data_IF_640572547800
#
_entry.id   IF_640572547800
#
_cell.length_a   1.000
_cell.length_b   1.000
_cell.length_c   1.000
_cell.angle_alpha   90.00
_cell.angle_beta   90.00
_cell.angle_gamma   90.00
#
_symmetry.space_group_name_H-M   'P 1'
#
loop_
_entity.id
_entity.type
_entity.pdbx_description
1 polymer ?
#
# COMPACT_ATOMS: atom_id res chain seq x y z
N UNK A 1 32.29 -60.83 14.26
CA UNK A 1 33.43 -60.07 13.80
C UNK A 1 33.18 -59.53 12.63
N UNK A 2 31.43 -58.74 12.77
CA UNK A 2 30.66 -58.81 11.62
C UNK A 2 31.06 -57.30 11.40
N UNK A 3 31.43 -56.14 10.73
CA UNK A 3 31.82 -54.61 10.23
C UNK A 3 30.44 -54.69 9.41
N UNK A 4 29.70 -53.33 10.29
CA UNK A 4 28.36 -52.62 10.02
C UNK A 4 29.33 -51.53 9.66
N UNK A 5 29.58 -52.10 8.08
CA UNK A 5 29.17 -50.25 7.49
C UNK A 5 28.40 -49.85 7.25
N UNK A 6 28.10 -48.69 7.82
CA UNK A 6 27.15 -47.93 8.07
C UNK A 6 27.31 -46.96 6.29
N UNK A 7 26.23 -47.16 5.31
CA UNK A 7 25.90 -46.49 3.90
C UNK A 7 25.91 -45.36 4.30
N UNK A 8 26.56 -44.30 3.61
CA UNK A 8 25.94 -42.69 4.04
C UNK A 8 24.63 -42.58 3.37
N UNK A 9 23.32 -41.95 3.54
CA UNK A 9 22.71 -41.61 3.29
C UNK A 9 22.82 -40.32 2.12
N UNK A 10 23.27 -40.25 1.26
CA UNK A 10 23.10 -38.77 0.38
C UNK A 10 22.04 -38.82 -0.33
N UNK A 11 20.97 -37.69 0.93
CA UNK A 11 19.96 -37.23 0.41
C UNK A 11 20.83 -36.20 -0.84
N UNK A 12 19.56 -36.60 -2.14
CA UNK A 12 19.69 -35.97 -3.44
C UNK A 12 19.53 -34.24 -3.21
N UNK A 13 20.07 -32.88 -3.23
CA UNK A 13 20.16 -32.34 -2.73
C UNK A 13 18.78 -31.25 -3.49
N UNK A 14 18.83 -31.65 -4.41
CA UNK A 14 17.49 -31.33 -5.56
C UNK A 14 15.95 -31.70 -4.96
N UNK A 15 15.74 -32.59 -3.90
CA UNK A 15 14.78 -32.97 -3.48
C UNK A 15 14.43 -32.11 -2.51
N UNK A 16 14.73 -31.83 -1.92
CA UNK A 16 14.73 -30.42 -0.65
C UNK A 16 14.28 -29.11 -1.18
N UNK A 17 15.01 -29.04 -2.27
CA UNK A 17 14.95 -27.77 -2.44
C UNK A 17 13.31 -27.52 -3.50
N UNK A 18 12.85 -28.39 -3.85
CA UNK A 18 11.38 -28.57 -4.51
C UNK A 18 10.38 -29.19 -3.67
N UNK A 19 10.57 -29.49 -2.44
CA UNK A 19 10.01 -29.53 -1.36
C UNK A 19 9.14 -27.75 -0.56
N UNK A 20 10.96 -27.34 -0.57
CA UNK A 20 10.36 -26.19 0.04
C UNK A 20 10.07 -25.22 -0.84
N UNK A 21 10.13 -24.90 -1.93
CA UNK A 21 9.26 -24.11 -2.83
C UNK A 21 8.13 -24.68 -2.56
N UNK A 22 7.55 -26.19 -2.71
CA UNK A 22 6.32 -26.63 -2.88
C UNK A 22 5.54 -26.17 -1.87
N UNK A 23 5.82 -25.98 -0.02
CA UNK A 23 6.10 -25.39 1.03
C UNK A 23 5.54 -23.66 1.06
N UNK A 24 6.38 -23.16 0.15
CA UNK A 24 6.40 -21.78 0.44
C UNK A 24 5.44 -21.39 -0.93
N UNK A 25 4.97 -21.63 -1.53
CA UNK A 25 3.77 -21.46 -2.63
C UNK A 25 2.57 -21.73 -1.70
N UNK A 26 2.36 -23.09 -1.03
CA UNK A 26 1.26 -23.80 -0.52
C UNK A 26 0.77 -22.36 0.74
N UNK A 27 2.07 -22.22 1.41
CA UNK A 27 1.82 -21.44 2.65
C UNK A 27 1.67 -19.47 1.89
N UNK A 28 1.70 -19.12 0.33
CA UNK A 28 1.58 -17.96 -0.14
C UNK A 28 -0.31 -18.34 -0.64
N UNK A 29 -0.27 -19.36 -0.73
CA UNK A 29 -1.70 -19.07 -1.21
C UNK A 29 -2.73 -19.43 0.36
N UNK A 30 -2.35 -20.05 1.05
CA UNK A 30 -2.98 -20.10 2.03
C UNK A 30 -2.88 -18.33 3.28
N UNK A 31 -1.74 -17.30 3.14
CA UNK A 31 -2.42 -16.14 3.28
C UNK A 31 -3.14 -15.63 2.60
N UNK A 32 -3.45 -15.70 0.84
CA UNK A 32 -4.20 -15.10 0.42
C UNK A 32 -6.00 -15.51 0.85
N UNK A 33 -6.24 -16.37 1.89
CA UNK A 33 -7.57 -16.52 2.33
C UNK A 33 -7.56 -15.72 3.40
N UNK A 34 -6.84 -15.13 3.90
CA UNK A 34 -7.29 -13.72 5.06
C UNK A 34 -7.77 -12.03 3.90
N UNK A 35 -8.26 -12.10 2.71
CA UNK A 35 -8.24 -11.28 1.67
C UNK A 35 -7.04 -10.09 1.58
N UNK A 36 -5.94 -10.40 2.02
CA UNK A 36 -5.04 -9.30 1.53
C UNK A 36 -5.38 -8.92 0.11
N UNK A 37 -5.66 -7.48 0.11
CA UNK A 37 -5.82 -6.85 -1.32
C UNK A 37 -4.63 -5.65 -1.50
N UNK A 38 -3.51 -5.62 -1.47
CA UNK A 38 -2.41 -4.54 -1.40
C UNK A 38 -2.71 -3.47 -2.58
N UNK A 39 -2.89 -3.93 -3.61
CA UNK A 39 -2.57 -3.60 -5.33
C UNK A 39 -4.60 -2.83 -5.34
N UNK A 40 -5.18 -3.78 -5.28
CA UNK A 40 -6.88 -3.67 -4.91
C UNK A 40 -6.96 -4.28 -6.50
N UNK A 41 -6.62 -5.32 -6.57
CA UNK A 41 -6.89 -6.05 -8.16
C UNK A 41 -6.55 -7.41 -7.57
N UNK A 42 -7.49 -8.20 -7.62
CA UNK A 42 -7.59 -9.80 -7.11
C UNK A 42 -6.31 -10.43 -7.80
N UNK A 43 -6.56 -10.50 -9.01
CA UNK A 43 -5.68 -11.63 -9.61
C UNK A 43 -3.99 -10.52 -9.65
N UNK A 44 -3.37 -9.71 -9.12
CA UNK A 44 -2.19 -9.30 -8.91
C UNK A 44 -2.03 -9.03 -7.20
N UNK A 45 -2.53 -9.19 -6.51
CA UNK A 45 -2.57 -9.41 -5.34
C UNK A 45 -2.38 -11.22 -4.82
N UNK A 46 -2.96 -11.75 -5.61
CA UNK A 46 -2.72 -13.13 -5.45
C UNK A 46 -1.48 -12.75 -5.70
N UNK A 47 -0.96 -13.22 -6.60
CA UNK A 47 0.30 -13.28 -7.36
C UNK A 47 1.50 -12.41 -6.35
N UNK A 48 1.23 -11.03 -5.99
CA UNK A 48 2.42 -10.25 -5.08
C UNK A 48 2.23 -11.30 -3.78
N UNK A 49 1.28 -11.61 -3.07
CA UNK A 49 1.15 -12.09 -1.79
C UNK A 49 1.85 -13.70 -2.42
N UNK A 50 1.44 -14.30 -2.90
CA UNK A 50 1.95 -15.56 -3.24
C UNK A 50 3.63 -15.74 -3.04
N UNK A 51 4.51 -14.66 -3.94
CA UNK A 51 5.79 -14.50 -4.34
C UNK A 51 6.27 -14.06 -3.50
N UNK A 52 5.90 -13.00 -2.41
CA UNK A 52 6.35 -12.04 -1.43
C UNK A 52 6.55 -13.32 -0.02
N UNK A 53 5.64 -13.98 0.16
CA UNK A 53 5.28 -15.36 0.88
C UNK A 53 6.37 -16.30 0.93
N UNK A 54 6.30 -16.49 -0.54
CA UNK A 54 7.06 -17.56 -1.44
C UNK A 54 8.71 -17.13 -0.92
N UNK A 55 9.09 -15.96 -1.24
CA UNK A 55 10.33 -15.04 -0.85
C UNK A 55 10.85 -15.19 0.36
N UNK A 56 10.11 -14.95 1.58
CA UNK A 56 10.20 -14.74 2.82
C UNK A 56 10.32 -16.61 3.29
N UNK A 57 9.47 -16.93 2.99
CA UNK A 57 9.68 -18.38 3.83
C UNK A 57 11.49 -18.87 3.48
N UNK A 58 11.83 -18.96 1.91
CA UNK A 58 13.23 -19.23 1.51
C UNK A 58 14.22 -18.52 1.77
N UNK A 59 14.29 -16.95 2.05
CA UNK A 59 15.17 -16.18 2.91
C UNK A 59 15.23 -16.67 4.44
N UNK A 60 13.77 -16.63 5.01
CA UNK A 60 13.92 -17.17 6.44
C UNK A 60 14.50 -17.85 6.73
N UNK A 61 14.45 -19.40 5.87
CA UNK A 61 14.99 -20.55 6.32
C UNK A 61 16.13 -20.90 6.30
N UNK A 62 16.91 -20.01 5.82
CA UNK A 62 18.66 -19.77 6.41
C UNK A 62 18.53 -19.20 7.62
N UNK A 63 17.73 -18.72 8.43
CA UNK A 63 17.85 -18.09 9.64
C UNK A 63 18.38 -19.36 10.58
N UNK A 64 19.01 -18.78 11.97
CA UNK A 64 18.89 -19.95 12.91
C UNK A 64 17.43 -20.07 13.55
N UNK A 65 17.23 -21.57 13.64
CA UNK A 65 15.50 -21.79 14.20
C UNK A 65 15.20 -21.28 15.35
N UNK A 66 16.54 -20.81 16.46
CA UNK A 66 16.11 -19.78 17.85
C UNK A 66 15.49 -18.62 17.30
N UNK A 67 15.84 -17.87 16.02
CA UNK A 67 15.46 -16.67 15.82
C UNK A 67 13.85 -16.88 15.51
N UNK A 68 13.81 -18.17 14.73
CA UNK A 68 12.31 -17.84 13.78
C UNK A 68 11.05 -18.29 14.96
N UNK A 69 11.40 -18.83 16.22
CA UNK A 69 10.79 -19.21 17.55
C UNK A 69 11.07 -18.44 18.16
N UNK A 70 11.89 -17.63 18.15
CA UNK A 70 11.37 -16.20 19.10
C UNK A 70 10.27 -14.80 18.00
N UNK A 71 10.98 -14.72 17.01
CA UNK A 71 9.41 -13.83 16.19
C UNK A 71 8.32 -14.63 15.69
N UNK A 72 8.35 -15.79 15.90
CA UNK A 72 6.60 -16.43 16.14
C UNK A 72 6.37 -16.15 17.45
N UNK A 73 6.96 -16.44 18.84
CA UNK A 73 6.24 -15.92 20.10
C UNK A 73 6.02 -14.56 19.98
N UNK A 74 6.86 -13.99 19.62
CA UNK A 74 6.47 -12.11 19.34
C UNK A 74 5.10 -11.74 18.46
N UNK A 75 5.04 -12.48 17.60
CA UNK A 75 4.13 -11.75 16.82
C UNK A 75 2.64 -12.26 17.32
N UNK A 76 2.67 -13.91 17.85
CA UNK A 76 1.82 -14.62 18.17
C UNK A 76 0.56 -13.82 19.71
N UNK A 77 2.01 -13.22 20.36
CA UNK A 77 1.21 -12.38 21.25
C UNK A 77 0.76 -11.06 20.55
N UNK A 78 1.04 -10.53 19.26
CA UNK A 78 0.82 -9.18 18.79
C UNK A 78 -0.60 -9.19 18.36
N UNK A 79 -0.70 -10.70 17.50
CA UNK A 79 -1.77 -11.13 16.59
C UNK A 79 -3.16 -10.78 16.96
N UNK A 80 -3.79 -10.99 18.40
CA UNK A 80 -4.76 -10.85 19.21
C UNK A 80 -5.86 -11.67 18.18
N UNK A 81 -5.48 -13.02 17.49
CA UNK A 81 -6.83 -13.89 16.84
C UNK A 81 -6.57 -15.64 17.80
N UNK A 82 -7.54 -16.07 17.75
CA UNK A 82 -7.31 -16.96 17.96
C UNK A 82 -6.57 -18.24 17.73
N UNK A 83 -6.97 -18.09 16.04
CA UNK A 83 -6.42 -18.93 14.47
C UNK A 83 -4.90 -18.80 14.84
N UNK A 84 -4.49 -17.56 14.94
CA UNK A 84 -2.45 -17.06 14.89
C UNK A 84 -1.81 -17.74 15.87
N UNK A 85 -2.69 -17.62 17.13
CA UNK A 85 -2.36 -18.46 19.17
C UNK A 85 -2.29 -19.80 18.24
N UNK A 86 -2.98 -20.81 18.17
CA UNK A 86 -2.79 -22.34 17.70
C UNK A 86 -1.70 -22.36 16.88
N UNK A 87 -1.82 -21.56 15.47
CA UNK A 87 -0.63 -21.56 14.54
C UNK A 87 0.76 -21.19 15.33
N UNK A 88 0.54 -20.64 16.04
CA UNK A 88 2.00 -19.95 16.61
C UNK A 88 2.17 -20.58 17.92
N UNK A 89 1.58 -21.46 18.69
CA UNK A 89 1.82 -22.19 19.47
C UNK A 89 2.13 -23.60 19.38
N UNK A 90 1.91 -24.16 18.23
CA UNK A 90 1.83 -25.17 17.15
C UNK A 90 3.82 -25.06 16.74
N UNK A 91 3.93 -24.19 15.96
CA UNK A 91 5.31 -23.97 15.28
C UNK A 91 6.59 -23.61 16.65
N UNK A 92 5.95 -22.81 17.93
CA UNK A 92 6.82 -22.75 18.53
C UNK A 92 7.21 -23.87 19.38
N UNK A 93 6.11 -25.14 19.60
CA UNK A 93 6.29 -26.01 20.36
C UNK A 93 6.96 -27.07 19.28
N UNK A 94 6.72 -27.52 17.92
CA UNK A 94 7.52 -28.08 16.93
C UNK A 94 8.85 -27.87 16.91
N UNK A 95 9.13 -25.92 16.93
CA UNK A 95 10.15 -25.65 16.85
C UNK A 95 11.31 -25.63 18.21
N UNK A 96 10.44 -25.88 19.44
CA UNK A 96 11.48 -26.07 20.76
C UNK A 96 11.56 -27.20 20.44
N UNK A 97 11.11 -28.46 19.90
CA UNK A 97 11.45 -30.10 19.96
C UNK A 97 12.41 -30.28 19.16
N UNK A 98 11.96 -29.98 17.53
CA UNK A 98 13.52 -29.62 16.90
C UNK A 98 14.58 -29.19 17.26
N UNK A 99 14.74 -28.07 18.09
CA UNK A 99 15.93 -27.82 18.40
C UNK A 99 16.46 -28.32 19.67
N UNK A 100 16.01 -29.44 20.54
CA UNK A 100 16.88 -30.50 21.27
C UNK A 100 17.75 -31.38 20.30
N UNK A 101 17.42 -31.40 19.27
CA UNK A 101 18.20 -32.51 18.29
C UNK A 101 19.44 -31.81 17.03
N UNK A 102 18.91 -30.43 17.59
CA UNK A 102 20.13 -29.22 17.19
C UNK A 102 19.75 -28.12 16.14
N UNK A 103 20.32 -27.29 15.16
CA UNK A 103 19.66 -26.72 14.58
C UNK A 103 18.54 -26.62 13.19
N UNK A 104 18.07 -27.96 13.72
CA UNK A 104 17.06 -28.58 12.28
C UNK A 104 17.60 -28.35 10.85
N UNK A 105 17.15 -28.91 10.04
CA UNK A 105 17.12 -29.45 8.91
C UNK A 105 16.28 -28.13 7.98
N UNK A 106 16.93 -27.47 6.87
CA UNK A 106 16.37 -26.49 6.01
C UNK A 106 15.35 -26.46 5.76
N UNK A 107 14.03 -27.77 5.70
CA UNK A 107 12.67 -28.12 5.81
C UNK A 107 11.65 -27.84 7.00
N UNK A 108 12.61 -28.19 8.27
CA UNK A 108 12.04 -27.71 9.44
C UNK A 108 11.82 -25.95 9.45
N UNK A 109 13.23 -25.31 9.42
CA UNK A 109 12.71 -23.98 9.19
C UNK A 109 12.08 -23.50 8.35
N UNK A 110 11.78 -24.02 7.47
CA UNK A 110 10.94 -23.39 6.12
C UNK A 110 9.06 -23.64 7.04
N UNK A 111 9.63 -24.97 7.45
CA UNK A 111 7.95 -25.23 7.75
C UNK A 111 7.59 -23.86 9.02
N UNK A 112 8.75 -23.64 10.39
CA UNK A 112 8.58 -22.09 11.42
C UNK A 112 8.50 -20.74 10.41
N UNK A 113 9.16 -21.02 9.55
CA UNK A 113 9.14 -19.32 8.43
C UNK A 113 7.71 -19.49 7.70
N UNK A 114 7.02 -20.42 7.44
CA UNK A 114 5.65 -19.98 6.40
C UNK A 114 4.54 -20.53 7.73
N UNK A 115 5.28 -20.65 9.09
CA UNK A 115 4.08 -20.44 10.06
C UNK A 115 4.33 -19.00 10.76
N UNK A 116 5.30 -18.50 10.97
CA UNK A 116 5.29 -17.94 11.09
C UNK A 116 5.09 -16.32 10.02
N UNK A 117 5.10 -16.87 8.89
CA UNK A 117 4.20 -15.84 7.91
C UNK A 117 2.79 -15.50 7.78
N UNK A 118 1.95 -16.76 8.47
CA UNK A 118 0.77 -16.69 8.73
C UNK A 118 0.30 -16.01 10.19
N UNK A 119 1.17 -16.24 11.31
CA UNK A 119 1.05 -15.23 11.65
C UNK A 119 1.07 -13.95 12.22
N UNK A 120 1.78 -13.31 11.19
CA UNK A 120 2.74 -12.00 10.68
C UNK A 120 1.06 -11.43 10.21
N UNK A 121 0.72 -12.18 9.05
CA UNK A 121 -0.33 -11.95 8.00
C UNK A 121 -1.54 -11.50 8.82
N UNK A 122 -1.75 -12.04 10.21
CA UNK A 122 -3.18 -12.00 11.40
C UNK A 122 -2.69 -10.73 12.23
N UNK A 123 -1.51 -10.14 11.79
CA UNK A 123 -1.08 -8.77 13.37
C UNK A 123 -2.39 -8.01 12.80
N UNK A 124 -3.18 -7.86 14.11
CA UNK A 124 -4.28 -6.67 14.25
C UNK A 124 -3.49 -5.52 14.44
N UNK A 125 -4.49 -4.05 13.83
CA UNK A 125 -3.98 -3.10 13.75
C UNK A 125 -3.88 -2.53 15.37
N UNK A 126 -2.94 -2.32 15.87
CA UNK A 126 -2.68 -1.62 16.90
C UNK A 126 -2.96 -0.10 17.30
N UNK A 127 -4.27 -0.12 16.81
CA UNK A 127 -5.06 1.15 16.87
C UNK A 127 -4.50 2.15 15.98
N UNK A 128 -3.29 2.35 15.67
CA UNK A 128 -2.96 3.50 14.63
C UNK A 128 -2.19 2.68 13.13
N UNK A 129 -3.34 3.35 12.04
CA UNK A 129 -3.37 2.70 10.95
C UNK A 129 -0.99 2.53 10.72
N UNK A 130 -0.38 1.81 10.25
CA UNK A 130 0.34 1.72 9.83
C UNK A 130 1.50 0.78 10.96
N UNK A 131 1.50 0.97 12.11
CA UNK A 131 2.58 0.15 13.38
C UNK A 131 2.42 -1.22 12.93
N UNK A 132 1.33 -1.51 12.88
CA UNK A 132 1.15 -3.03 12.77
C UNK A 132 2.49 -3.55 11.71
N UNK A 133 1.78 -2.44 10.36
CA UNK A 133 2.80 -2.89 9.20
C UNK A 133 4.02 -2.60 9.39
N UNK A 134 4.59 -1.67 10.25
CA UNK A 134 6.09 -1.44 10.45
C UNK A 134 6.89 -2.23 11.70
N UNK A 135 6.20 -3.26 12.41
CA UNK A 135 6.53 -3.95 13.55
C UNK A 135 6.43 -4.81 12.40
N UNK A 136 5.78 -5.72 11.60
CA UNK A 136 5.67 -6.86 10.77
C UNK A 136 7.07 -6.53 9.97
N UNK A 137 7.08 -5.67 9.20
CA UNK A 137 8.19 -5.39 8.34
C UNK A 137 9.93 -5.39 9.38
N UNK A 138 9.45 -4.80 10.12
CA UNK A 138 11.12 -5.01 10.99
C UNK A 138 11.12 -6.40 11.75
N UNK A 139 10.57 -6.77 12.01
CA UNK A 139 10.29 -8.07 12.20
C UNK A 139 10.83 -9.30 11.39
N UNK A 140 10.42 -8.88 10.28
CA UNK A 140 10.88 -9.53 8.39
C UNK A 140 12.72 -9.06 8.31
N UNK A 141 12.38 -7.79 8.38
CA UNK A 141 13.88 -7.40 7.57
C UNK A 141 15.01 -8.00 9.03
N UNK A 142 14.74 -7.80 10.10
CA UNK A 142 15.51 -8.88 11.48
C UNK A 142 15.62 -9.77 11.22
N UNK A 143 14.57 -10.97 10.51
CA UNK A 143 15.55 -12.01 10.77
C UNK A 143 16.79 -12.44 9.14
N UNK A 144 15.69 -11.71 7.81
CA UNK A 144 16.40 -11.80 6.69
C UNK A 144 17.72 -11.14 6.98
N UNK A 145 17.81 -10.35 7.48
CA UNK A 145 19.77 -9.48 7.95
C UNK A 145 20.07 -10.40 8.35
N UNK A 146 19.99 -11.22 9.48
CA UNK A 146 20.68 -12.42 10.44
C UNK A 146 20.61 -13.40 9.44
N UNK A 147 19.68 -13.75 8.56
CA UNK A 147 20.00 -15.04 7.77
C UNK A 147 21.09 -14.35 6.43
N UNK A 148 21.03 -13.86 6.09
CA UNK A 148 22.03 -12.74 5.05
C UNK A 148 23.91 -12.68 5.65
N UNK A 149 23.69 -12.37 7.42
CA UNK A 149 25.11 -12.70 8.19
C UNK A 149 25.69 -13.78 8.02
N UNK A 150 25.14 -15.49 7.87
CA UNK A 150 25.20 -16.44 8.14
C UNK A 150 25.68 -16.84 6.83
N UNK A 151 25.27 -16.42 5.12
CA UNK A 151 25.72 -17.30 4.09
C UNK A 151 27.15 -17.23 3.62
N UNK A 152 27.91 -18.17 2.95
CA UNK A 152 29.28 -18.01 2.66
C UNK A 152 29.71 -17.12 1.80
N UNK A 153 30.47 -16.82 1.40
CA UNK A 153 30.70 -15.45 0.71
C UNK A 153 30.44 -15.62 -0.94
N UNK A 154 30.27 -17.13 -2.02
CA UNK A 154 30.01 -17.73 -2.64
C UNK A 154 28.57 -17.26 -3.53
N UNK A 155 27.63 -17.74 -2.44
CA UNK A 155 26.31 -17.78 -2.25
C UNK A 155 25.50 -16.39 -1.84
N UNK A 156 26.75 -15.78 -1.06
CA UNK A 156 26.34 -14.24 -0.65
C UNK A 156 26.07 -13.33 -1.82
N UNK A 157 26.71 -13.55 -3.08
CA UNK A 157 27.01 -12.77 -4.29
C UNK A 157 25.58 -12.96 -5.25
N UNK A 158 25.48 -14.04 -5.59
CA UNK A 158 23.83 -14.10 -5.88
C UNK A 158 22.88 -13.79 -5.31
N UNK A 159 22.52 -14.14 -4.27
CA UNK A 159 21.91 -13.63 -2.97
C UNK A 159 21.50 -12.24 -3.65
N UNK A 160 22.27 -11.82 -3.18
CA UNK A 160 22.88 -10.08 -3.13
C UNK A 160 22.39 -9.25 -4.37
N UNK A 161 22.67 -9.71 -5.59
CA UNK A 161 21.80 -9.61 -7.02
C UNK A 161 20.25 -10.20 -6.88
N UNK A 162 19.77 -10.75 -6.22
CA UNK A 162 18.44 -10.69 -6.38
C UNK A 162 17.75 -9.99 -5.36
N UNK A 163 17.95 -9.25 -4.46
CA UNK A 163 17.58 -8.77 -3.15
C UNK A 163 18.28 -7.43 -3.40
N UNK A 164 19.05 -6.99 -4.66
CA UNK A 164 19.19 -6.10 -5.06
C UNK A 164 18.21 -5.86 -6.46
N UNK A 165 18.00 -6.74 -6.69
CA UNK A 165 16.89 -6.59 -8.12
C UNK A 165 15.46 -6.05 -7.66
N UNK A 166 15.31 -6.71 -6.73
CA UNK A 166 13.59 -6.79 -5.84
C UNK A 166 13.93 -5.31 -5.11
N UNK A 167 14.70 -5.26 -4.49
CA UNK A 167 14.83 -3.83 -3.69
C UNK A 167 15.12 -2.38 -4.88
N UNK A 168 15.85 -2.78 -5.68
CA UNK A 168 16.11 -1.50 -6.57
C UNK A 168 14.72 -1.39 -7.83
N UNK A 169 13.80 -2.86 -7.95
CA UNK A 169 12.97 -2.44 -8.69
C UNK A 169 11.64 -1.69 -7.71
N UNK A 170 11.95 -2.17 -6.28
CA UNK A 170 10.97 -1.52 -5.14
C UNK A 170 11.03 -0.01 -5.00
N UNK A 171 12.09 0.15 -5.39
CA UNK A 171 12.57 1.49 -5.35
C UNK A 171 12.40 2.50 -6.59
N UNK A 172 12.87 1.90 -7.81
CA UNK A 172 12.54 2.39 -8.92
C UNK A 172 10.97 2.42 -9.07
N UNK A 173 9.87 1.52 -8.50
CA UNK A 173 8.82 2.08 -8.62
C UNK A 173 8.21 3.21 -7.54
N UNK A 174 8.83 3.21 -6.35
CA UNK A 174 8.57 4.52 -5.59
C UNK A 174 9.13 5.63 -5.84
N UNK A 175 9.88 5.37 -6.92
CA UNK A 175 10.42 7.09 -7.27
C UNK A 175 9.72 7.47 -8.56
N UNK A 176 9.29 6.13 -10.01
CA UNK A 176 8.53 5.97 -10.81
C UNK A 176 6.84 6.80 -10.11
N UNK A 177 5.91 6.56 -8.89
CA UNK A 177 5.06 7.11 -8.47
C UNK A 177 5.80 8.08 -7.41
N UNK A 178 6.52 8.68 -6.97
CA UNK A 178 6.92 9.71 -6.73
C UNK A 178 7.01 11.36 -8.21
N UNK A 179 7.42 10.50 -9.03
CA UNK A 179 7.00 11.67 -10.26
C UNK A 179 5.36 12.29 -10.35
N UNK A 180 5.06 10.97 -10.48
CA UNK A 180 3.72 10.98 -11.02
C UNK A 180 2.97 11.71 -9.85
N UNK A 181 2.98 11.37 -9.10
CA UNK A 181 2.48 11.81 -7.71
C UNK A 181 2.81 12.92 -7.10
N UNK A 182 3.47 13.93 -7.88
CA UNK A 182 3.98 14.90 -7.59
C UNK A 182 3.32 15.92 -8.72
N UNK A 183 3.32 15.52 -9.85
CA UNK A 183 2.40 15.89 -11.14
C UNK A 183 0.84 15.60 -11.12
N UNK A 184 0.08 14.73 -10.25
CA UNK A 184 -1.19 14.89 -10.17
C UNK A 184 -1.29 15.51 -8.66
N UNK A 185 -0.60 15.47 -8.18
CA UNK A 185 -0.69 16.71 -7.01
C UNK A 185 -0.52 18.23 -7.17
N UNK A 186 0.12 18.63 -8.01
CA UNK A 186 0.09 19.54 -8.42
C UNK A 186 -1.16 20.54 -9.05
N UNK A 187 -2.27 19.06 -10.29
CA UNK A 187 -3.16 19.64 -10.66
C UNK A 187 -4.21 19.52 -9.86
N UNK A 188 -4.21 18.81 -8.55
CA UNK A 188 -5.41 18.59 -7.41
C UNK A 188 -4.98 19.82 -6.75
N UNK A 189 -3.86 20.30 -6.56
CA UNK A 189 -4.13 21.76 -5.59
C UNK A 189 -4.39 22.92 -6.01
N UNK A 190 -3.95 22.30 -7.74
CA UNK A 190 -4.64 23.99 -8.17
C UNK A 190 -6.04 23.94 -8.60
N UNK A 191 -6.89 22.87 -8.72
CA UNK A 191 -8.18 22.50 -9.01
C UNK A 191 -9.15 23.02 -8.06
N UNK A 192 -8.14 22.22 -6.52
CA UNK A 192 -8.73 22.85 -5.22
C UNK A 192 -8.97 24.46 -5.20
N UNK A 193 -7.71 25.05 -5.51
CA UNK A 193 -7.46 26.20 -5.35
C UNK A 193 -8.57 27.26 -6.58
N UNK A 194 -8.64 26.81 -7.26
CA UNK A 194 -9.45 26.95 -8.13
C UNK A 194 -10.88 27.28 -7.86
N UNK A 195 -11.48 25.93 -7.46
CA UNK A 195 -12.92 25.71 -7.02
C UNK A 195 -12.80 26.59 -6.04
N UNK A 196 -12.11 26.68 -5.11
CA UNK A 196 -12.49 28.03 -3.82
C UNK A 196 -12.10 29.60 -4.48
N UNK A 197 -11.73 29.59 -5.36
CA UNK A 197 -11.84 30.71 -6.06
C UNK A 197 -13.06 30.93 -6.85
N UNK A 198 -14.26 30.22 -7.45
CA UNK A 198 -14.71 29.97 -8.25
C UNK A 198 -15.78 30.64 -7.16
N UNK A 199 -15.96 30.04 -6.43
CA UNK A 199 -16.87 29.78 -5.03
C UNK A 199 -16.85 31.41 -4.17
N UNK A 200 -16.09 31.97 -4.57
CA UNK A 200 -15.90 33.61 -3.90
C UNK A 200 -16.26 33.92 -4.72
N UNK A 201 -15.88 34.16 -6.30
CA UNK A 201 -16.95 34.79 -7.78
C UNK A 201 -18.30 34.93 -7.31
N UNK A 202 -18.68 33.29 -6.77
CA UNK A 202 -20.35 32.99 -6.52
C UNK A 202 -20.93 34.25 -5.41
N UNK A 203 -20.15 34.26 -4.66
CA UNK A 203 -20.21 35.14 -3.32
C UNK A 203 -20.40 36.78 -4.03
N UNK A 204 -19.85 36.83 -4.67
CA UNK A 204 -19.64 38.31 -5.35
C UNK A 204 -20.69 38.68 -6.59
N UNK A 205 -21.24 37.48 -6.92
CA UNK A 205 -22.46 37.81 -8.22
C UNK A 205 -22.14 37.35 -9.60
N UNK A 206 -20.03 37.48 -9.52
CA UNK A 206 -19.78 36.96 -11.00
C UNK A 206 -19.82 35.70 -11.65
N UNK A 207 -20.69 35.62 -11.56
CA UNK A 207 -21.35 34.40 -12.56
C UNK A 207 -20.48 33.48 -13.58
N UNK A 208 -20.18 34.88 -14.59
CA UNK A 208 -19.73 34.01 -15.60
C UNK A 208 -18.14 33.78 -15.15
N UNK A 209 -17.54 34.62 -14.55
CA UNK A 209 -16.30 34.35 -13.90
C UNK A 209 -16.15 33.27 -13.07
N UNK A 210 -17.17 33.01 -12.47
CA UNK A 210 -17.38 31.45 -11.40
C UNK A 210 -16.98 30.20 -12.36
N UNK A 211 -17.95 30.49 -13.45
CA UNK A 211 -18.80 29.65 -14.21
C UNK A 211 -16.95 29.18 -14.98
N UNK A 212 -16.35 30.18 -15.60
CA UNK A 212 -15.11 29.53 -15.94
C UNK A 212 -14.39 29.12 -15.11
N UNK A 213 -13.90 29.92 -14.02
CA UNK A 213 -13.11 29.06 -12.63
C UNK A 213 -13.85 27.40 -12.16
N UNK A 214 -14.78 27.21 -12.05
CA UNK A 214 -15.38 26.05 -12.53
C UNK A 214 -15.22 24.87 -13.38
N UNK A 215 -15.07 25.33 -14.39
CA UNK A 215 -15.10 24.66 -15.50
C UNK A 215 -13.43 24.35 -15.44
N UNK A 216 -12.80 25.45 -15.51
CA UNK A 216 -11.27 25.07 -15.33
C UNK A 216 -10.53 23.99 -14.22
N UNK A 217 -11.02 24.28 -12.88
CA UNK A 217 -11.33 23.33 -11.50
C UNK A 217 -11.59 22.13 -12.08
N UNK A 218 -12.70 21.52 -12.81
CA UNK A 218 -12.89 20.40 -13.53
C UNK A 218 -12.03 19.55 -14.29
N UNK A 219 -11.40 20.69 -15.13
CA UNK A 219 -10.28 20.15 -16.01
C UNK A 219 -9.33 19.66 -15.52
N UNK A 220 -8.92 20.34 -14.44
CA UNK A 220 -7.54 20.67 -13.59
C UNK A 220 -7.46 18.92 -12.81
N UNK A 221 -8.83 19.14 -12.25
CA UNK A 221 -9.08 17.49 -11.44
C UNK A 221 -9.21 16.16 -12.14
N UNK A 222 -9.92 16.40 -13.73
CA UNK A 222 -9.99 15.34 -14.27
C UNK A 222 -8.83 14.46 -14.93
N UNK A 223 -8.04 16.14 -15.43
CA UNK A 223 -6.46 15.75 -15.56
C UNK A 223 -5.36 15.37 -14.09
N UNK A 224 -5.68 15.38 -13.01
CA UNK A 224 -5.29 14.32 -11.99
C UNK A 224 -5.95 12.95 -12.11
N UNK A 225 -7.30 12.63 -12.34
CA UNK A 225 -7.85 11.53 -12.56
C UNK A 225 -7.22 10.47 -13.36
N UNK A 226 -7.08 11.20 -14.78
CA UNK A 226 -6.44 10.60 -15.84
C UNK A 226 -4.92 10.12 -15.39
N UNK A 227 -4.07 11.32 -15.25
CA UNK A 227 -2.70 10.50 -14.71
C UNK A 227 -2.60 9.83 -13.68
N UNK A 228 -3.57 9.87 -12.89
CA UNK A 228 -3.59 8.84 -11.61
C UNK A 228 -4.11 7.41 -12.13
N UNK A 229 -5.02 7.22 -13.43
CA UNK A 229 -5.15 6.49 -14.23
C UNK A 229 -4.53 5.48 -15.14
N UNK A 230 -3.82 6.20 -16.05
CA UNK A 230 -3.02 6.15 -16.88
C UNK A 230 -2.09 4.56 -16.63
N UNK A 231 -1.89 4.08 -17.71
CA UNK A 231 -1.55 2.66 -17.59
C UNK A 231 0.12 3.11 -17.36
N UNK A 232 0.77 3.90 -18.02
CA UNK A 232 2.24 4.11 -17.06
C UNK A 232 2.10 4.06 -15.74
N UNK A 233 1.14 4.52 -15.10
CA UNK A 233 1.62 4.44 -13.94
C UNK A 233 0.92 3.07 -13.14
N UNK A 234 0.96 1.98 -14.25
CA UNK A 234 1.05 0.74 -13.39
C UNK A 234 2.10 0.02 -12.85
N UNK A 235 3.36 0.46 -12.73
CA UNK A 235 4.14 0.17 -11.61
C UNK A 235 4.14 0.45 -10.72
N UNK A 236 3.53 1.61 -9.94
CA UNK A 236 2.66 2.11 -9.11
C UNK A 236 1.77 1.70 -8.18
N UNK A 237 0.79 0.49 -8.93
CA UNK A 237 -0.12 0.25 -8.20
C UNK A 237 0.76 -1.02 -7.64
N UNK A 238 2.31 -1.77 -7.90
CA UNK A 238 2.65 -2.82 -7.55
C UNK A 238 3.05 -2.68 -5.93
N UNK A 239 3.57 -1.82 -5.40
CA UNK A 239 3.81 -1.27 -4.18
C UNK A 239 2.45 -0.83 -3.17
N UNK A 240 2.29 -1.71 -2.49
CA UNK A 240 0.90 -1.80 -1.77
C UNK A 240 0.64 0.07 -1.09
N UNK A 241 1.34 0.22 -0.34
CA UNK A 241 1.48 1.41 0.33
C UNK A 241 0.79 2.50 -0.85
N UNK A 242 1.23 2.52 -1.87
CA UNK A 242 1.33 3.41 -2.73
C UNK A 242 0.31 3.14 -3.81
N UNK A 243 -0.13 1.90 -4.07
CA UNK A 243 -1.85 1.37 -4.37
C UNK A 243 -2.90 2.41 -3.98
N UNK A 244 -2.52 1.78 -2.67
CA UNK A 244 -4.14 2.39 -1.25
C UNK A 244 -4.07 4.16 -1.37
N UNK A 245 -3.15 4.59 -1.23
CA UNK A 245 -2.78 6.33 -1.57
C UNK A 245 -3.57 6.81 -2.85
N UNK A 246 -3.19 5.95 -4.11
CA UNK A 246 -3.19 6.30 -5.50
C UNK A 246 -4.84 6.47 -5.52
N UNK A 247 -5.50 5.11 -4.92
CA UNK A 247 -6.79 4.80 -5.41
C UNK A 247 -7.54 5.95 -4.37
N UNK A 248 -7.59 6.50 -3.37
CA UNK A 248 -7.91 7.15 -2.39
C UNK A 248 -7.95 8.97 -3.21
N UNK A 249 -7.35 9.10 -3.23
CA UNK A 249 -6.66 10.12 -4.32
C UNK A 249 -7.49 10.41 -5.27
N UNK A 250 -7.74 9.18 -6.42
CA UNK A 250 -8.18 9.03 -7.64
C UNK A 250 -9.67 9.53 -7.83
N UNK A 251 -10.40 8.64 -6.43
CA UNK A 251 -11.60 8.79 -6.50
C UNK A 251 -12.25 10.50 -5.78
N UNK A 252 -11.22 10.94 -5.01
CA UNK A 252 -11.59 12.24 -4.80
C UNK A 252 -11.63 13.44 -5.52
N UNK A 253 -10.21 13.17 -6.47
CA UNK A 253 -10.06 13.57 -7.28
C UNK A 253 -11.09 13.30 -8.42
N UNK A 254 -11.97 12.46 -8.73
CA UNK A 254 -13.11 11.74 -9.84
C UNK A 254 -14.32 13.06 -8.71
N UNK A 255 -14.91 12.36 -7.83
CA UNK A 255 -15.79 13.41 -6.47
C UNK A 255 -16.03 14.68 -6.95
N UNK A 256 -14.16 15.45 -6.86
CA UNK A 256 -14.27 16.78 -6.63
C UNK A 256 -14.61 17.09 -8.46
N UNK A 257 -14.17 17.18 -9.44
CA UNK A 257 -14.33 17.30 -10.92
C UNK A 257 -15.87 17.03 -11.01
N UNK A 258 -16.61 16.35 -10.86
CA UNK A 258 -17.88 15.74 -10.83
C UNK A 258 -18.82 16.74 -10.04
N UNK A 259 -18.44 17.07 -8.58
CA UNK A 259 -19.05 18.52 -8.14
C UNK A 259 -19.10 19.39 -9.15
N UNK A 260 -18.01 20.44 -9.68
CA UNK A 260 -17.32 21.33 -10.17
C UNK A 260 -18.30 21.46 -11.27
N UNK A 261 -18.06 20.15 -12.25
CA UNK A 261 -18.88 20.36 -13.35
C UNK A 261 -20.42 20.11 -13.19
N UNK A 262 -21.21 19.75 -12.33
CA UNK A 262 -22.69 19.87 -11.90
C UNK A 262 -22.68 21.64 -11.56
N UNK A 263 -21.90 22.24 -10.79
CA UNK A 263 -22.09 23.12 -10.10
C UNK A 263 -22.45 24.27 -11.83
N UNK A 264 -21.23 24.18 -12.77
CA UNK A 264 -20.82 24.94 -13.78
C UNK A 264 -22.32 24.66 -14.94
N UNK A 265 -23.02 23.34 -14.91
CA UNK A 265 -23.82 23.13 -15.79
C UNK A 265 -25.55 23.69 -14.66
N UNK A 266 -25.48 23.24 -13.82
CA UNK A 266 -26.85 24.57 -13.02
C UNK A 266 -26.40 26.16 -13.08
N UNK A 267 -25.05 26.83 -12.95
CA UNK A 267 -24.56 27.98 -13.37
C UNK A 267 -25.19 28.30 -14.57
N UNK A 268 -25.02 27.80 -15.57
CA UNK A 268 -25.18 28.00 -17.12
C UNK A 268 -26.16 27.87 -17.45
N UNK A 269 -27.40 26.86 -16.86
CA UNK A 269 -28.66 26.67 -17.51
C UNK A 269 -29.62 27.93 -16.49
N UNK A 270 -29.46 28.31 -15.31
CA UNK A 270 -29.75 29.41 -14.71
C UNK A 270 -29.66 30.60 -15.16
N UNK A 271 -30.72 31.24 -16.43
CA UNK A 271 -30.36 32.61 -16.86
C UNK A 271 -30.55 33.67 -16.08
N UNK A 272 -29.30 33.94 -15.49
CA UNK A 272 -29.20 35.09 -14.43
C UNK A 272 -29.09 36.63 -15.35
N UNK A 273 -29.02 36.75 -16.51
CA UNK A 273 -29.40 38.10 -16.82
C UNK A 273 -30.58 38.55 -17.29
N UNK A 274 -31.45 37.37 -17.64
CA UNK A 274 -32.56 37.61 -16.59
C UNK A 274 -33.23 38.10 -15.30
N UNK A 275 -32.76 38.30 -14.27
CA UNK A 275 -32.94 38.15 -12.94
C UNK A 275 -32.42 39.58 -12.58
N UNK A 276 -31.92 40.98 -14.08
CA UNK A 276 -32.10 42.10 -14.00
C UNK A 276 -33.77 42.33 -13.91
N UNK A 277 -33.69 43.25 -12.51
CA UNK A 277 -35.04 43.79 -12.00
C UNK A 277 -36.29 44.08 -12.99
N UNK A 278 -36.90 43.15 -14.14
CA UNK A 278 -38.16 43.12 -14.25
C UNK A 278 -39.13 42.35 -13.43
N UNK A 279 -39.18 42.88 -12.53
CA UNK A 279 -40.10 42.02 -11.33
C UNK A 279 -39.70 41.71 -10.38
N UNK A 280 -38.95 41.19 -9.65
CA UNK A 280 -38.74 41.61 -8.27
C UNK A 280 -38.81 40.01 -7.70
N UNK A 281 -38.97 39.38 -8.58
CA UNK A 281 -39.01 37.34 -8.65
C UNK A 281 -37.26 36.40 -8.41
N UNK A 282 -36.68 36.66 -7.45
CA UNK A 282 -35.91 35.88 -7.34
C UNK A 282 -35.78 33.84 -7.06
N UNK A 283 -35.65 33.43 -8.02
CA UNK A 283 -35.63 32.18 -8.42
C UNK A 283 -34.89 31.43 -7.21
N UNK A 284 -35.55 30.86 -6.56
CA UNK A 284 -34.84 29.96 -4.98
C UNK A 284 -34.59 28.93 -5.44
N UNK A 285 -35.56 28.30 -6.23
CA UNK A 285 -35.08 26.78 -7.00
C UNK A 285 -33.62 26.93 -7.28
N UNK A 286 -33.33 27.99 -7.84
CA UNK A 286 -32.29 27.40 -8.22
C UNK A 286 -31.22 27.53 -7.46
N UNK A 287 -31.18 28.35 -6.17
CA UNK A 287 -30.30 28.98 -5.61
C UNK A 287 -30.24 27.07 -4.45
N UNK A 288 -31.49 27.09 -4.32
CA UNK A 288 -31.91 24.80 -3.57
C UNK A 288 -30.91 24.02 -4.31
N UNK A 289 -31.15 24.02 -6.04
CA UNK A 289 -30.55 22.88 -6.64
C UNK A 289 -29.12 23.32 -6.75
N UNK A 290 -28.54 24.00 -5.70
CA UNK A 290 -26.65 24.47 -5.59
C UNK A 290 -26.23 24.17 -4.27
N UNK A 291 -27.51 23.67 -3.42
CA UNK A 291 -27.20 23.22 -1.95
C UNK A 291 -26.19 21.93 -1.89
N UNK A 292 -26.59 20.73 -2.73
CA UNK A 292 -26.21 19.33 -2.75
C UNK A 292 -24.72 19.49 -3.34
N UNK A 293 -24.80 20.04 -4.34
CA UNK A 293 -23.18 19.96 -5.42
C UNK A 293 -22.14 20.65 -4.26
N UNK A 294 -22.06 22.19 -3.50
CA UNK A 294 -21.90 22.71 -2.83
C UNK A 294 -21.09 22.07 -1.85
N UNK A 295 -21.69 21.11 -1.02
CA UNK A 295 -21.80 20.54 0.34
C UNK A 295 -20.95 19.37 -0.52
N UNK A 296 -21.01 18.69 -1.49
CA UNK A 296 -20.03 17.52 -2.11
C UNK A 296 -18.91 17.90 -2.15
N UNK A 297 -18.74 19.36 -2.79
CA UNK A 297 -17.29 20.14 -2.82
C UNK A 297 -16.51 20.32 -1.71
N UNK A 298 -16.85 20.51 -0.96
CA UNK A 298 -16.95 21.09 0.62
C UNK A 298 -15.99 20.00 0.95
N UNK A 299 -17.11 19.19 1.05
CA UNK A 299 -16.60 17.62 1.33
C UNK A 299 -15.52 17.47 1.25
N UNK A 300 -15.26 16.86 -0.15
CA UNK A 300 -14.31 16.40 -1.06
C UNK A 300 -13.01 17.36 -0.80
N UNK A 301 -13.09 18.93 -0.71
CA UNK A 301 -11.82 20.21 -0.56
C UNK A 301 -11.52 19.36 0.94
N UNK A 302 -12.45 19.44 2.00
CA UNK A 302 -11.93 19.26 3.76
C UNK A 302 -11.15 17.73 3.57
N UNK A 303 -11.82 16.43 3.11
CA UNK A 303 -11.15 15.48 3.03
C UNK A 303 -9.54 15.31 1.91
N UNK A 304 -9.71 16.45 0.54
CA UNK A 304 -8.75 16.64 0.32
C UNK A 304 -7.52 17.08 1.08
N UNK A 305 -7.46 18.28 2.02
CA UNK A 305 -6.91 19.02 2.98
C UNK A 305 -6.52 18.12 4.13
N UNK A 306 -6.62 17.02 4.40
CA UNK A 306 -6.89 16.43 5.62
C UNK A 306 -5.48 15.50 5.32
N UNK A 307 -5.99 15.20 3.81
CA UNK A 307 -5.09 14.05 3.55
C UNK A 307 -3.79 14.51 2.79
N UNK A 308 -4.00 15.83 2.41
CA UNK A 308 -2.70 16.63 2.22
C UNK A 308 -1.85 17.07 3.11
N UNK A 309 -2.62 17.89 4.22
CA UNK A 309 -1.49 17.76 5.52
C UNK A 309 -1.06 16.59 6.18
N UNK A 310 -1.81 15.62 6.45
CA UNK A 310 -1.40 14.44 6.30
C UNK A 310 -0.35 13.48 5.64
N UNK A 311 -0.14 13.49 4.45
CA UNK A 311 0.88 13.53 3.85
C UNK A 311 2.40 14.26 3.59
N UNK A 312 1.81 15.51 3.72
CA UNK A 312 2.97 16.54 4.09
C UNK A 312 3.61 16.10 5.34
N UNK A 313 3.30 16.30 6.56
CA UNK A 313 3.64 15.62 7.56
C UNK A 313 4.30 14.16 8.05
N UNK A 314 3.64 13.23 7.41
CA UNK A 314 4.36 11.98 7.21
C UNK A 314 5.60 12.00 6.31
N UNK A 315 6.06 12.73 5.11
CA UNK A 315 6.34 11.99 3.83
C UNK A 315 7.39 13.40 3.65
N UNK A 316 7.32 14.39 4.51
CA UNK A 316 8.32 15.30 3.99
C UNK A 316 9.71 14.36 4.83
N UNK A 317 10.84 14.02 4.12
CA UNK A 317 11.88 13.84 4.35
C UNK A 317 12.82 15.16 4.63
N UNK A 318 13.25 15.82 5.56
CA UNK A 318 14.05 17.12 5.53
C UNK A 318 14.49 17.45 4.64
N UNK A 319 15.31 17.07 3.22
CA UNK A 319 16.28 17.84 2.56
C UNK A 319 15.87 18.36 1.66
N UNK A 320 14.50 18.66 1.30
CA UNK A 320 13.82 19.10 -0.04
C UNK A 320 13.27 20.27 0.36
N UNK A 321 13.44 20.79 1.83
CA UNK A 321 12.62 22.02 2.01
C UNK A 321 13.48 23.28 1.65
N UNK A 322 14.60 22.98 1.56
CA UNK A 322 15.89 23.59 1.06
C UNK A 322 16.09 24.50 -0.03
N UNK A 323 15.46 23.92 -0.98
CA UNK A 323 15.14 23.83 -2.93
C UNK A 323 14.28 24.76 -3.23
N UNK A 324 13.40 24.88 -2.33
CA UNK A 324 11.66 25.85 -2.41
C UNK A 324 11.94 27.23 -1.98
N UNK A 325 12.83 27.55 -1.08
CA UNK A 325 12.63 29.24 -0.34
C UNK A 325 14.03 29.72 -1.50
N UNK A 326 14.35 29.24 -2.54
CA UNK A 326 15.26 30.29 -3.21
C UNK A 326 14.47 30.45 -4.58
#
# INVERSE_FOLDING_TARGET
MSDNTEQPHTSTPGRTSLSIAALALAAGAAVETHGLAPTGTTGLDIAVVVVAVACWVWLASLAPLRMLVIGTVVSTVLAGSVWAFCVGVAAVTLGLLWRRSGDGTQLQRAVIAAALAQVLAQLRSLGTFGISSAVGLALALAVAVVAWGRQPDAERRRSKHIVLAIGGLGLACVIGFGVTAATAGSRLLNGGREARAALRLVDQGELDAALDGFANASRLLSGAEDSLGAWWGVPARAVPLVAQQRHSVRRLAQEAAAATEQIAAILERTDYDALDVVGGRINLEAIRALDAPLRDLDRAMGDLAERTDGARSDWLFPPINGLIDT
#
